data_IF_365038153839
#
_entry.id   IF_365038153839
#
_cell.length_a   1.000
_cell.length_b   1.000
_cell.length_c   1.000
_cell.angle_alpha   90.00
_cell.angle_beta   90.00
_cell.angle_gamma   90.00
#
_symmetry.space_group_name_H-M   'P 1'
#
loop_
_entity.id
_entity.type
_entity.pdbx_description
1 polymer ?
#
# COMPACT_ATOMS: atom_id res chain seq x y z
N UNK A 1 -13.16 -17.30 16.49
CA UNK A 1 -11.19 -17.04 16.99
C UNK A 1 -10.53 -15.87 16.06
N UNK A 2 -10.87 -16.00 14.69
CA UNK A 2 -10.45 -15.42 13.40
C UNK A 2 -10.01 -13.85 13.68
N UNK A 3 -11.81 -13.79 13.48
CA UNK A 3 -12.02 -12.65 13.86
C UNK A 3 -11.38 -11.69 14.32
N UNK A 4 -10.90 -11.74 15.54
CA UNK A 4 -10.30 -11.70 16.98
C UNK A 4 -9.23 -11.15 16.59
N UNK A 5 -8.02 -12.38 15.78
CA UNK A 5 -7.40 -11.99 15.53
C UNK A 5 -7.03 -10.86 14.59
N UNK A 6 -7.74 -10.85 13.38
CA UNK A 6 -8.14 -9.75 12.63
C UNK A 6 -8.59 -8.22 12.91
N UNK A 7 -9.28 -8.33 13.82
CA UNK A 7 -9.64 -7.16 14.57
C UNK A 7 -8.20 -6.64 15.89
N UNK A 8 -7.55 -7.30 16.24
CA UNK A 8 -6.09 -6.98 16.69
C UNK A 8 -5.08 -6.66 15.56
N UNK A 9 -5.29 -7.54 14.56
CA UNK A 9 -3.71 -7.02 13.11
C UNK A 9 -4.83 -5.36 13.15
N UNK A 10 -6.01 -5.29 12.74
CA UNK A 10 -6.47 -4.14 12.56
C UNK A 10 -5.81 -2.72 13.22
N UNK A 11 -6.06 -3.04 14.44
CA UNK A 11 -5.56 -2.27 15.58
C UNK A 11 -4.67 -1.93 15.35
N UNK A 12 -3.22 -2.36 15.16
CA UNK A 12 -2.17 -2.86 14.98
C UNK A 12 -1.52 -2.02 13.65
N UNK A 13 -2.01 -2.65 12.65
CA UNK A 13 -1.75 -1.68 11.20
C UNK A 13 -2.39 -0.31 11.38
N UNK A 14 -3.58 -0.32 11.59
CA UNK A 14 -4.11 1.03 11.62
C UNK A 14 -3.31 2.15 12.45
N UNK A 15 -2.88 1.84 13.90
CA UNK A 15 -2.09 2.43 14.56
C UNK A 15 -0.96 3.19 14.15
N UNK A 16 -0.11 2.00 13.08
CA UNK A 16 1.14 2.10 12.77
C UNK A 16 0.61 3.04 11.20
N UNK A 17 -0.24 2.58 10.54
CA UNK A 17 -0.90 3.59 9.13
C UNK A 17 -0.94 5.10 9.45
N UNK A 18 -1.74 5.21 10.80
CA UNK A 18 -2.17 6.90 11.12
C UNK A 18 -0.57 6.83 12.02
N UNK A 19 0.66 6.58 12.74
CA UNK A 19 1.65 6.61 12.92
C UNK A 19 2.72 7.14 11.90
N UNK A 20 2.86 6.49 10.87
CA UNK A 20 3.60 6.73 9.31
C UNK A 20 3.33 7.35 8.25
N UNK A 21 1.68 7.58 8.24
CA UNK A 21 1.44 8.50 7.14
C UNK A 21 1.59 7.41 5.66
N UNK A 22 1.14 6.50 5.61
CA UNK A 22 1.51 5.82 4.47
C UNK A 22 0.88 4.70 4.22
N UNK A 23 -0.60 4.59 4.44
CA UNK A 23 -1.71 3.95 3.93
C UNK A 23 -1.59 2.59 4.38
N UNK A 24 -0.90 2.18 5.44
CA UNK A 24 -0.59 1.06 5.75
C UNK A 24 -0.65 -0.53 4.75
N UNK A 25 -0.47 -0.22 3.90
CA UNK A 25 -0.21 -1.98 3.17
C UNK A 25 1.19 -2.11 3.19
N UNK A 26 1.89 -1.61 3.54
CA UNK A 26 3.43 -2.45 3.51
C UNK A 26 3.43 -2.79 4.98
N UNK A 27 2.54 -2.95 5.58
CA UNK A 27 2.28 -2.96 7.17
C UNK A 27 0.97 -4.40 7.07
N UNK A 28 0.63 -3.63 6.63
CA UNK A 28 -0.68 -5.49 6.15
C UNK A 28 -0.45 -5.94 5.65
N UNK A 29 0.31 -6.28 4.73
CA UNK A 29 0.92 -7.49 3.72
C UNK A 29 1.61 -8.29 4.79
N UNK A 30 2.41 -7.87 5.16
CA UNK A 30 3.23 -9.05 6.11
C UNK A 30 2.57 -9.37 7.07
N UNK A 31 1.74 -8.59 7.80
CA UNK A 31 0.93 -8.99 9.03
C UNK A 31 0.57 -10.38 8.71
N UNK A 32 -0.20 -10.06 7.61
CA UNK A 32 -1.20 -10.73 7.13
C UNK A 32 -0.79 -12.13 6.32
N UNK A 33 0.41 -12.24 5.89
CA UNK A 33 1.44 -13.24 5.06
C UNK A 33 1.48 -13.92 6.80
N UNK A 34 1.94 -13.12 7.68
CA UNK A 34 2.63 -13.96 8.81
C UNK A 34 1.17 -15.15 9.50
N UNK A 35 -0.17 -14.28 9.59
CA UNK A 35 -1.13 -14.73 10.34
C UNK A 35 -1.76 -15.81 9.27
N UNK A 36 -1.97 -15.93 8.01
CA UNK A 36 -2.59 -17.14 7.33
C UNK A 36 -0.91 -18.10 7.02
N UNK A 37 0.11 -18.26 7.36
CA UNK A 37 1.17 -19.06 7.60
C UNK A 37 0.61 -19.98 8.41
N UNK A 38 0.31 -18.98 10.23
CA UNK A 38 0.15 -19.68 11.61
C UNK A 38 -1.59 -20.43 10.97
N UNK A 39 -1.94 -19.85 10.48
CA UNK A 39 -3.12 -20.57 9.60
C UNK A 39 -3.24 -21.78 8.69
N UNK A 40 -2.10 -21.52 8.85
CA UNK A 40 -1.67 -23.36 7.75
C UNK A 40 -2.40 -23.09 6.44
N UNK A 41 -2.62 -21.93 6.34
CA UNK A 41 -3.01 -21.88 4.48
C UNK A 41 -1.87 -22.12 3.39
N UNK A 42 -2.30 -22.81 2.08
CA UNK A 42 -1.60 -22.77 1.25
C UNK A 42 -0.69 -21.69 0.86
N UNK A 43 0.96 -22.05 0.84
CA UNK A 43 1.60 -21.37 0.66
C UNK A 43 1.79 -20.76 -0.53
N UNK A 44 1.21 -21.67 -1.92
CA UNK A 44 1.48 -20.97 -3.15
C UNK A 44 0.45 -19.61 -3.47
N UNK A 45 -0.55 -19.05 -2.20
CA UNK A 45 -1.69 -18.21 -2.57
C UNK A 45 -1.78 -17.18 -1.56
N UNK A 46 -0.92 -17.94 0.07
CA UNK A 46 -0.96 -16.64 1.10
C UNK A 46 -0.71 -15.58 0.50
N UNK A 47 0.92 -15.42 -0.46
CA UNK A 47 1.48 -14.16 -0.81
C UNK A 47 -0.18 -12.97 -1.35
N UNK A 48 -0.41 -13.57 -2.49
CA UNK A 48 -1.70 -13.17 -3.45
C UNK A 48 -3.13 -12.82 -2.48
N UNK A 49 -3.39 -13.29 -1.60
CA UNK A 49 -4.56 -13.18 -0.63
C UNK A 49 -4.13 -11.91 0.65
N UNK A 50 -2.70 -11.97 1.04
CA UNK A 50 -2.25 -10.77 1.58
C UNK A 50 -2.30 -9.70 1.10
N UNK A 51 -1.69 -9.27 -0.30
CA UNK A 51 -1.89 -8.48 -1.07
C UNK A 51 -3.58 -8.00 -1.50
N UNK A 52 -3.68 -8.53 -2.11
CA UNK A 52 -5.48 -8.90 -2.24
C UNK A 52 -5.94 -7.61 -1.30
N UNK A 53 -6.21 -8.69 -0.37
CA UNK A 53 -6.77 -8.15 1.13
C UNK A 53 -6.17 -6.70 1.53
N UNK A 54 -4.82 -6.35 1.39
CA UNK A 54 -4.51 -5.09 1.50
C UNK A 54 -4.97 -3.93 0.92
N UNK A 55 -5.29 -4.28 -0.49
CA UNK A 55 -5.59 -3.34 -0.88
C UNK A 55 -7.24 -3.19 -1.02
N UNK A 56 -7.87 -4.12 -0.76
CA UNK A 56 -9.41 -3.86 -0.12
C UNK A 56 -9.53 -2.68 1.00
N UNK A 57 -8.78 -3.36 2.13
CA UNK A 57 -8.24 -2.56 3.28
C UNK A 57 -8.29 -1.12 3.19
N UNK A 58 -7.24 -0.78 1.97
CA UNK A 58 -6.46 0.47 1.90
C UNK A 58 -8.23 1.42 1.06
N UNK A 59 -8.43 0.58 0.45
CA UNK A 59 -10.22 1.20 -0.49
C UNK A 59 -10.60 2.59 1.15
N UNK A 60 -11.38 1.29 2.38
CA UNK A 60 -11.62 2.30 3.35
C UNK A 60 -10.63 3.29 4.46
N UNK A 61 -9.19 3.03 4.33
CA UNK A 61 -8.27 3.83 4.82
C UNK A 61 -8.35 4.87 3.86
N UNK A 62 -8.08 4.95 2.55
CA UNK A 62 -7.87 5.59 1.21
C UNK A 62 -9.27 6.86 1.71
N UNK A 63 -10.44 6.33 1.29
CA UNK A 63 -11.65 7.25 1.20
C UNK A 63 -11.41 8.09 2.52
N UNK A 64 -11.54 7.95 3.97
CA UNK A 64 -11.06 8.42 4.98
C UNK A 64 -10.44 9.76 5.02
N UNK A 65 -8.86 9.43 4.09
CA UNK A 65 -7.64 9.95 4.18
C UNK A 65 -8.56 10.93 2.65
N UNK A 66 -8.59 10.75 1.70
CA UNK A 66 -8.89 11.98 0.49
C UNK A 66 -10.03 12.53 1.38
N UNK A 67 -10.69 12.75 2.30
CA UNK A 67 -11.86 13.35 2.34
C UNK A 67 -11.48 14.32 3.69
N UNK A 68 -10.34 13.85 4.42
CA UNK A 68 -9.85 14.54 5.18
C UNK A 68 -8.95 15.88 4.68
N UNK A 69 -8.33 15.56 3.72
CA UNK A 69 -7.36 16.38 2.51
C UNK A 69 -8.43 17.33 1.62
N UNK A 70 -9.40 16.54 1.26
CA UNK A 70 -9.94 17.04 0.18
C UNK A 70 -10.33 18.66 0.82
N UNK A 71 -11.22 18.21 2.63
CA UNK A 71 -11.57 19.53 2.98
C UNK A 71 -10.55 20.73 3.14
N UNK A 72 -9.37 20.58 3.60
CA UNK A 72 -8.42 21.05 3.66
C UNK A 72 -8.04 21.88 2.73
N UNK A 73 -8.47 21.77 1.06
CA UNK A 73 -8.19 22.02 0.03
C UNK A 73 -6.60 21.52 -0.74
N UNK A 74 -6.29 20.64 0.32
CA UNK A 74 -4.42 20.52 -0.40
C UNK A 74 -4.44 19.16 -1.74
N UNK A 75 -5.70 18.79 -2.18
CA UNK A 75 -6.18 18.03 -2.84
C UNK A 75 -5.67 18.84 -4.41
N UNK A 76 -4.81 18.47 -5.14
CA UNK A 76 -4.52 18.67 -6.51
C UNK A 76 -5.23 18.17 -7.55
N UNK A 77 -6.39 18.52 -7.81
CA UNK A 77 -7.50 17.74 -8.51
C UNK A 77 -7.05 17.82 -10.16
N UNK A 78 -6.85 18.51 -10.88
CA UNK A 78 -6.02 18.22 -12.01
C UNK A 78 -5.03 17.35 -12.43
N UNK A 79 -4.39 17.14 -11.36
CA UNK A 79 -2.75 16.23 -11.14
C UNK A 79 -3.39 14.69 -10.67
N UNK A 80 -4.48 14.86 -10.06
CA UNK A 80 -4.93 13.46 -9.95
C UNK A 80 -5.61 13.02 -11.34
N UNK A 81 -6.80 14.18 -11.34
CA UNK A 81 -7.57 13.51 -13.36
C UNK A 81 -6.29 12.83 -14.27
N UNK A 82 -5.13 13.43 -13.89
CA UNK A 82 -4.45 13.02 -15.51
C UNK A 82 -3.83 11.73 -15.04
N UNK A 83 -3.37 11.47 -13.77
CA UNK A 83 -2.57 10.26 -12.79
C UNK A 83 -3.63 8.77 -13.51
N UNK A 84 -4.88 9.16 -12.87
CA UNK A 84 -6.58 8.29 -12.30
C UNK A 84 -6.39 7.48 -13.40
N UNK A 85 -6.40 7.82 -14.73
CA UNK A 85 -6.58 6.81 -15.83
C UNK A 85 -5.50 5.23 -15.61
N UNK A 86 -4.06 6.36 -15.64
CA UNK A 86 -3.03 5.10 -15.86
C UNK A 86 -3.11 4.54 -14.44
N UNK A 87 -3.44 4.78 -13.70
CA UNK A 87 -3.25 4.23 -11.96
C UNK A 87 -4.25 3.25 -12.04
N UNK A 88 -5.53 3.30 -12.24
CA UNK A 88 -7.01 2.55 -12.69
C UNK A 88 -6.33 1.12 -13.98
N UNK A 89 -5.88 1.30 -14.80
CA UNK A 89 -5.09 0.56 -15.58
C UNK A 89 -3.74 -0.21 -14.99
N UNK A 90 -2.84 0.48 -14.52
CA UNK A 90 -1.57 0.36 -14.01
C UNK A 90 -2.44 -0.97 -13.01
N UNK A 91 -3.06 -0.60 -12.04
CA UNK A 91 -3.29 -0.94 -10.79
C UNK A 91 -3.62 -2.59 -11.55
N UNK A 92 -4.64 -2.07 -12.33
CA UNK A 92 -5.59 -3.65 -12.73
C UNK A 92 -4.76 -4.86 -13.69
N UNK A 93 -3.73 -4.63 -14.31
CA UNK A 93 -2.80 -5.18 -14.93
C UNK A 93 -1.56 -5.83 -14.07
N UNK A 94 -1.02 -4.69 -12.87
CA UNK A 94 -0.37 -5.27 -11.90
C UNK A 94 -0.95 -6.35 -10.93
N UNK A 95 -2.49 -6.37 -10.70
CA UNK A 95 -2.92 -7.64 -10.11
C UNK A 95 -2.58 -8.62 -11.36
N UNK A 96 -3.23 -8.47 -12.42
CA UNK A 96 -2.75 -9.81 -12.93
C UNK A 96 -1.28 -10.14 -13.54
N UNK A 97 -0.18 -9.37 -13.56
CA UNK A 97 1.22 -9.75 -13.23
C UNK A 97 1.38 -10.24 -11.73
N UNK A 98 0.97 -9.96 -10.76
CA UNK A 98 0.82 -10.52 -9.83
C UNK A 98 0.57 -11.83 -9.63
N UNK A 99 -0.52 -12.36 -10.22
CA UNK A 99 -1.63 -13.75 -10.83
C UNK A 99 -0.47 -14.57 -11.41
N UNK A 100 0.24 -14.16 -11.90
CA UNK A 100 1.15 -14.74 -12.98
C UNK A 100 2.49 -15.13 -12.26
N UNK A 101 2.66 -14.77 -11.27
CA UNK A 101 4.34 -14.86 -10.23
C UNK A 101 3.89 -16.04 -9.54
N UNK A 102 4.52 -17.01 -8.88
CA UNK A 102 4.27 -17.94 -7.80
C UNK A 102 4.63 -16.97 -6.98
N UNK A 103 3.78 -17.52 -5.46
CA UNK A 103 3.43 -16.70 -4.04
C UNK A 103 5.09 -16.22 -4.04
N UNK A 104 6.03 -16.95 -3.79
CA UNK A 104 7.85 -16.90 -3.85
C UNK A 104 8.27 -16.00 -4.32
N UNK A 105 8.11 -16.18 -6.00
CA UNK A 105 8.18 -14.68 -6.13
C UNK A 105 7.75 -13.53 -5.88
N UNK A 106 6.20 -13.02 -5.90
CA UNK A 106 5.77 -12.19 -5.61
C UNK A 106 6.24 -11.75 -4.03
N UNK A 107 6.37 -12.87 -2.73
CA UNK A 107 6.76 -12.37 -2.06
C UNK A 107 8.39 -11.66 -1.92
N UNK A 108 9.47 -12.39 -2.89
CA UNK A 108 11.26 -12.04 -3.06
C UNK A 108 10.64 -10.61 -3.67
N UNK A 109 9.91 -10.16 -4.21
CA UNK A 109 9.94 -9.31 -4.88
C UNK A 109 9.76 -7.84 -4.18
N UNK A 110 8.20 -8.37 -3.36
CA UNK A 110 7.81 -7.53 -1.94
C UNK A 110 9.18 -7.21 -0.93
N UNK A 111 9.74 -8.33 -0.60
CA UNK A 111 11.02 -8.19 0.26
C UNK A 111 11.99 -7.31 -0.28
N UNK A 112 12.65 -7.73 -1.50
CA UNK A 112 13.42 -6.20 -2.27
C UNK A 112 12.77 -4.58 -1.80
N UNK A 113 12.02 -5.00 -2.17
CA UNK A 113 10.98 -3.37 -2.42
C UNK A 113 10.66 -2.62 -1.52
N UNK A 114 11.10 -3.58 0.27
CA UNK A 114 10.58 -3.07 1.45
C UNK A 114 12.26 -2.53 1.77
N UNK A 115 13.11 -3.44 1.24
CA UNK A 115 14.66 -3.06 1.53
C UNK A 115 15.05 -1.95 1.45
N UNK A 116 14.34 -1.91 -0.27
CA UNK A 116 14.55 -0.46 -0.78
C UNK A 116 14.04 0.91 -0.84
N UNK A 117 12.91 0.60 0.08
CA UNK A 117 12.36 1.62 0.51
C UNK A 117 13.08 2.00 1.76
N UNK A 118 13.13 1.24 2.40
CA UNK A 118 14.00 1.59 3.83
C UNK A 118 15.27 2.14 3.30
N UNK A 119 16.12 1.58 2.54
CA UNK A 119 17.25 2.45 2.27
C UNK A 119 17.26 3.73 1.55
N UNK A 120 15.84 4.39 0.88
CA UNK A 120 15.57 5.52 0.54
C UNK A 120 15.77 6.28 1.62
N UNK A 121 14.57 5.61 2.59
CA UNK A 121 14.38 6.02 4.07
C UNK A 121 15.72 6.51 5.20
N UNK A 122 16.60 5.78 5.28
CA UNK A 122 17.75 5.99 6.02
C UNK A 122 18.74 7.16 5.04
N UNK A 123 18.98 7.11 4.30
CA UNK A 123 19.39 8.36 3.18
C UNK A 123 18.88 9.67 3.02
N UNK A 124 17.60 9.59 3.63
CA UNK A 124 17.28 10.32 3.76
C UNK A 124 17.11 11.56 2.32
N UNK A 125 16.14 11.29 1.48
CA UNK A 125 15.82 11.44 0.67
C UNK A 125 15.36 12.76 0.51
N UNK A 126 16.05 13.98 0.37
CA UNK A 126 16.09 15.34 0.60
C UNK A 126 16.04 15.60 -1.09
N UNK A 127 14.67 15.34 -1.79
CA UNK A 127 14.03 15.71 -2.71
C UNK A 127 14.14 16.96 -2.58
N UNK A 128 15.36 17.54 -3.49
CA UNK A 128 15.48 18.95 -3.73
C UNK A 128 14.12 19.35 -4.55
N UNK A 129 13.27 20.00 -4.32
CA UNK A 129 12.25 20.95 -4.93
C UNK A 129 12.91 21.71 -5.60
N UNK A 130 13.07 21.70 -7.09
CA UNK A 130 13.62 22.78 -8.08
C UNK A 130 12.33 23.84 -8.38
N UNK A 131 12.62 24.87 -7.86
CA UNK A 131 11.34 25.66 -7.99
C UNK A 131 11.13 25.95 -9.35
N UNK A 132 12.25 25.67 -10.30
CA UNK A 132 11.45 25.80 -11.61
C UNK A 132 10.87 24.47 -12.19
N UNK A 133 10.82 23.43 -11.85
CA UNK A 133 10.29 22.05 -12.33
C UNK A 133 8.83 22.49 -12.29
N UNK A 134 8.69 21.44 -13.65
CA UNK A 134 7.54 21.95 -14.32
C UNK A 134 6.80 20.54 -14.16
N UNK A 135 5.21 20.42 -14.05
CA UNK A 135 4.38 19.13 -14.26
C UNK A 135 4.89 18.95 -15.77
N UNK A 136 5.03 17.27 -15.46
CA UNK A 136 4.92 16.67 -16.91
C UNK A 136 3.78 16.82 -17.99
N UNK A 137 3.62 16.92 -19.35
CA UNK A 137 2.60 16.67 -20.07
C UNK A 137 1.68 15.53 -19.39
N UNK A 138 0.12 15.99 -19.86
CA UNK A 138 -0.64 15.04 -19.15
C UNK A 138 -0.67 13.78 -19.94
N UNK A 139 -0.12 12.88 -20.72
CA UNK A 139 0.26 11.83 -21.65
C UNK A 139 1.15 11.51 -20.59
N UNK A 140 2.68 12.43 -19.98
CA UNK A 140 3.18 11.80 -19.46
C UNK A 140 2.93 11.20 -18.04
N UNK A 141 1.84 12.11 -17.50
CA UNK A 141 1.17 11.83 -16.19
C UNK A 141 0.25 10.58 -16.43
N UNK A 142 -0.16 10.25 -17.19
CA UNK A 142 -0.98 9.07 -17.02
C UNK A 142 -0.26 7.81 -17.51
N UNK A 143 1.31 7.51 -17.99
CA UNK A 143 2.37 6.95 -18.13
C UNK A 143 2.69 6.69 -16.85
N UNK A 144 3.06 8.02 -16.26
CA UNK A 144 3.55 7.53 -14.83
C UNK A 144 2.58 6.80 -14.10
N UNK A 145 1.43 7.54 -13.85
CA UNK A 145 0.50 6.59 -13.27
C UNK A 145 0.26 5.02 -13.64
N UNK A 146 0.18 4.71 -15.16
CA UNK A 146 0.43 3.31 -15.11
C UNK A 146 1.50 2.62 -14.40
N UNK A 147 2.66 2.81 -14.56
CA UNK A 147 3.89 2.13 -13.79
C UNK A 147 3.53 2.32 -12.33
N UNK A 148 3.18 3.76 -11.54
CA UNK A 148 2.65 3.52 -10.39
C UNK A 148 1.36 2.60 -9.91
N UNK A 149 0.74 2.64 -10.61
CA UNK A 149 -0.53 1.51 -10.25
C UNK A 149 -0.04 -0.05 -10.12
N UNK A 150 0.78 -0.48 -11.27
CA UNK A 150 1.21 -1.95 -11.75
C UNK A 150 1.89 -2.03 -10.35
N UNK A 151 3.13 -0.97 -9.98
CA UNK A 151 4.15 -1.33 -8.46
C UNK A 151 3.27 -1.58 -7.51
N UNK A 152 2.34 -0.16 -7.31
CA UNK A 152 1.26 -0.20 -6.23
C UNK A 152 0.74 -1.55 -5.67
N UNK A 153 -0.22 -2.32 -6.95
CA UNK A 153 -0.80 -3.22 -6.80
C UNK A 153 -0.28 -4.44 -6.62
N UNK A 154 1.44 -4.97 -7.23
CA UNK A 154 2.23 -5.96 -7.00
C UNK A 154 2.63 -5.58 -5.64
N UNK A 155 2.89 -4.82 -4.72
CA UNK A 155 3.32 -4.14 -3.41
C UNK A 155 2.45 -4.62 -2.37
N UNK A 156 0.65 -4.47 -2.71
CA UNK A 156 -0.30 -4.13 -1.79
C UNK A 156 -0.31 -2.72 -1.19
N UNK A 157 0.00 -2.11 -1.83
CA UNK A 157 0.16 -0.36 -1.08
C UNK A 157 -0.75 0.79 -1.91
N UNK A 158 -1.00 1.22 -1.28
CA UNK A 158 -1.96 2.51 -1.67
C UNK A 158 -1.35 3.81 -2.46
N UNK A 159 -0.43 3.61 -3.12
CA UNK A 159 0.30 4.33 -3.99
C UNK A 159 1.39 5.86 -2.81
N UNK A 160 0.94 5.64 -1.82
CA UNK A 160 1.84 6.81 -1.31
C UNK A 160 3.31 7.00 -1.11
N UNK A 161 3.73 5.43 -0.87
CA UNK A 161 5.17 5.39 -1.72
C UNK A 161 5.60 5.87 -2.77
N UNK A 162 4.64 5.68 -3.61
CA UNK A 162 5.75 6.06 -5.18
C UNK A 162 4.99 7.29 -5.49
N UNK A 163 3.63 7.94 -5.74
CA UNK A 163 3.24 9.01 -5.93
C UNK A 163 3.97 10.88 -5.21
N UNK A 164 3.98 10.54 -3.80
CA UNK A 164 4.58 11.26 -3.00
C UNK A 164 6.12 11.81 -3.68
N UNK A 165 6.72 10.92 -4.16
CA UNK A 165 8.67 10.90 -4.63
C UNK A 165 8.38 11.80 -5.95
N UNK A 166 7.32 11.05 -6.54
CA UNK A 166 7.23 11.29 -7.99
C UNK A 166 6.45 12.50 -7.81
N UNK A 167 5.88 13.44 -7.41
CA UNK A 167 5.12 15.06 -7.26
C UNK A 167 5.92 15.95 -6.85
N UNK A 168 6.88 15.17 -5.71
CA UNK A 168 7.79 16.01 -5.31
C UNK A 168 8.60 16.73 -5.98
N UNK A 169 9.33 15.56 -6.79
CA UNK A 169 10.21 15.94 -8.13
C UNK A 169 9.84 16.62 -9.20
N UNK A 170 8.42 16.68 -9.25
CA UNK A 170 8.59 17.64 -10.12
C UNK A 170 7.74 19.06 -9.65
N UNK A 171 7.80 19.32 -8.27
CA UNK A 171 7.89 20.84 -7.81
C UNK A 171 6.39 20.88 -7.00
N UNK A 172 5.65 19.92 -6.93
CA UNK A 172 5.00 19.63 -6.04
C UNK A 172 5.14 19.86 -4.01
N UNK A 173 4.85 20.79 -3.23
CA UNK A 173 5.21 20.74 -2.28
C UNK A 173 5.03 19.83 -1.24
N UNK A 174 5.08 19.04 -0.49
CA UNK A 174 5.04 18.14 0.37
C UNK A 174 3.46 17.80 0.53
N UNK A 175 3.03 18.89 1.37
CA UNK A 175 1.64 18.83 1.88
C UNK A 175 0.67 18.70 0.62
N UNK A 176 0.61 19.39 -0.48
CA UNK A 176 -0.08 18.86 -1.50
C UNK A 176 0.52 17.53 -1.80
N UNK A 177 1.61 16.70 -2.23
CA UNK A 177 1.94 15.86 -2.77
C UNK A 177 1.53 14.61 -1.95
N UNK A 178 1.09 14.48 -0.79
CA UNK A 178 0.74 13.98 0.31
C UNK A 178 -0.63 13.55 -0.26
N UNK A 179 -1.42 14.75 0.35
CA UNK A 179 -2.63 15.06 -0.03
C UNK A 179 -3.30 14.21 -1.58
N UNK A 180 -2.65 14.87 -2.50
CA UNK A 180 -2.80 14.17 -3.85
C UNK A 180 -2.75 12.61 -3.83
N UNK A 181 -1.94 12.39 -3.89
CA UNK A 181 -1.43 11.03 -3.24
C UNK A 181 -2.37 10.14 -2.75
N UNK A 182 -2.63 10.77 -1.58
CA UNK A 182 -4.09 10.03 -0.79
C UNK A 182 -4.92 9.74 -1.87
N UNK A 183 -5.55 10.85 -2.64
CA UNK A 183 -6.66 10.98 -3.62
C UNK A 183 -5.95 9.18 -4.92
N UNK A 184 -4.93 9.80 -4.84
CA UNK A 184 -4.33 8.10 -6.06
C UNK A 184 -4.32 7.06 -5.11
N UNK A 185 -4.29 7.36 -4.05
CA UNK A 185 -4.30 5.80 -3.43
C UNK A 185 -5.95 4.82 -3.81
N UNK A 186 -7.07 5.67 -3.81
CA UNK A 186 -8.54 5.28 -3.95
C UNK A 186 -8.79 4.43 -5.13
N UNK A 187 -8.44 5.06 -6.59
CA UNK A 187 -8.39 4.36 -7.57
C UNK A 187 -7.61 2.95 -8.13
N UNK A 188 -6.11 2.99 -7.43
CA UNK A 188 -5.23 2.20 -7.17
C UNK A 188 -5.86 0.47 -6.30
N UNK A 189 -6.42 1.61 -5.03
CA UNK A 189 -6.74 0.11 -4.35
C UNK A 189 -8.52 -0.68 -4.97
N UNK A 190 -9.20 0.03 -5.29
CA UNK A 190 -10.45 -0.40 -6.30
C UNK A 190 -9.92 -1.38 -7.33
N UNK A 191 -9.36 -0.78 -8.36
CA UNK A 191 -8.95 -1.39 -9.17
C UNK A 191 -8.12 -2.53 -9.48
N UNK A 192 -7.11 -2.68 -8.21
CA UNK A 192 -6.17 -3.37 -7.84
C UNK A 192 -7.16 -4.58 -6.54
N UNK A 193 -8.26 -4.81 -5.82
CA UNK A 193 -8.62 -5.44 -5.29
C UNK A 193 -9.82 -5.95 -6.42
N UNK A 194 -10.38 -5.30 -6.96
CA UNK A 194 -10.89 -5.64 -8.16
C UNK A 194 -9.98 -6.70 -9.01
N UNK A 195 -9.05 -6.14 -9.38
CA UNK A 195 -8.12 -7.16 -9.84
C UNK A 195 -7.88 -8.45 -9.98
N UNK A 196 -7.19 -8.08 -8.16
CA UNK A 196 -7.32 -9.52 -7.25
C UNK A 196 -8.33 -10.67 -7.23
N UNK A 197 -9.40 -9.95 -7.53
CA UNK A 197 -10.93 -10.84 -6.91
C UNK A 197 -11.11 -11.28 -8.16
N UNK A 198 -11.11 -11.00 -9.46
CA UNK A 198 -11.22 -11.59 -10.72
C UNK A 198 -9.84 -12.39 -11.23
N UNK A 199 -8.63 -12.51 -10.88
CA UNK A 199 -8.00 -13.22 -11.44
C UNK A 199 -7.77 -14.57 -10.62
N UNK A 200 -8.10 -13.98 -9.13
CA UNK A 200 -8.07 -15.49 -8.25
C UNK A 200 -8.92 -16.45 -8.33
N UNK A 201 -10.77 -15.31 -8.75
CA UNK A 201 -11.86 -16.31 -8.87
C UNK A 201 -12.06 -17.50 -10.13
N UNK A 202 -10.72 -17.47 -11.34
CA UNK A 202 -10.25 -18.54 -12.08
C UNK A 202 -9.36 -19.82 -11.14
N UNK A 203 -8.86 -19.72 -9.80
CA UNK A 203 -7.95 -20.57 -8.95
C UNK A 203 -8.71 -21.21 -8.18
N UNK A 204 -8.81 -22.74 -8.00
CA UNK A 204 -9.30 -22.93 -7.12
C UNK A 204 -9.17 -23.04 -5.52
N UNK A 205 -9.05 -21.98 -5.09
CA UNK A 205 -9.10 -20.92 -3.82
C UNK A 205 -8.94 -22.46 -2.77
N UNK A 206 -8.93 -23.05 -1.98
CA UNK A 206 -8.91 -23.95 -0.69
C UNK A 206 -9.17 -22.97 0.73
N UNK A 207 -8.70 -21.91 0.61
CA UNK A 207 -8.91 -21.15 1.80
C UNK A 207 -10.41 -19.98 2.00
N UNK A 208 -11.05 -21.18 3.27
CA UNK A 208 -12.39 -20.34 3.53
C UNK A 208 -12.96 -18.75 3.21
N UNK A 209 -13.99 -18.07 2.79
CA UNK A 209 -14.37 -16.97 3.20
C UNK A 209 -13.08 -16.01 2.57
N UNK A 210 -13.09 -16.39 1.02
CA UNK A 210 -12.29 -15.82 0.13
C UNK A 210 -13.18 -15.28 -0.90
N UNK A 211 -12.95 -14.44 -1.97
CA UNK A 211 -13.73 -13.46 -3.10
C UNK A 211 -12.33 -13.50 -4.07
N UNK A 212 -11.66 -14.32 -4.55
CA UNK A 212 -10.64 -14.51 -5.61
C UNK A 212 -9.69 -14.44 -4.24
N UNK A 213 -8.43 -13.85 -4.37
CA UNK A 213 -7.57 -13.19 -3.81
C UNK A 213 -7.94 -12.54 -2.22
N UNK A 214 -9.23 -12.05 -2.45
CA UNK A 214 -9.55 -10.75 -0.62
C UNK A 214 -10.24 -11.36 0.14
N UNK A 215 -9.93 -12.14 1.29
CA UNK A 215 -10.55 -12.31 2.72
C UNK A 215 -10.93 -11.87 3.18
N UNK A 216 -11.99 -12.13 3.37
CA UNK A 216 -13.44 -11.67 3.87
C UNK A 216 -13.44 -11.19 4.90
N UNK A 217 -13.19 -11.90 5.58
CA UNK A 217 -12.99 -11.57 7.77
C UNK A 217 -11.74 -10.75 7.97
N UNK A 218 -10.94 -11.13 7.01
CA UNK A 218 -9.66 -10.06 7.46
C UNK A 218 -9.90 -8.76 6.52
N UNK A 219 -10.46 -8.33 5.92
CA UNK A 219 -10.87 -7.38 4.97
C UNK A 219 -11.54 -6.17 6.15
N UNK A 220 -12.75 -6.67 6.43
CA UNK A 220 -13.81 -6.11 7.59
C UNK A 220 -13.29 -6.06 8.68
N UNK A 221 -12.68 -7.02 9.47
CA UNK A 221 -11.87 -6.83 10.67
C UNK A 221 -10.67 -5.68 10.73
N UNK A 222 -9.78 -5.99 9.89
CA UNK A 222 -8.61 -4.78 9.30
C UNK A 222 -9.31 -3.53 9.49
N UNK A 223 -10.56 -2.87 8.56
CA UNK A 223 -10.71 -1.92 7.99
C UNK A 223 -11.68 -1.25 9.25
N UNK A 224 -12.38 -1.98 10.20
CA UNK A 224 -13.32 -1.55 11.08
C UNK A 224 -12.09 -0.94 11.92
N UNK A 225 -10.88 -1.66 12.79
CA UNK A 225 -10.27 -1.29 13.38
C UNK A 225 -9.34 -0.19 12.92
N UNK A 226 -8.57 -0.65 11.47
CA UNK A 226 -7.82 0.56 11.12
C UNK A 226 -8.36 1.98 11.09
N UNK A 227 -9.85 2.16 10.53
CA UNK A 227 -10.45 2.90 10.66
C UNK A 227 -10.52 3.90 12.45
N UNK A 228 -10.57 3.31 13.27
CA UNK A 228 -10.56 3.84 14.96
C UNK A 228 -9.08 4.33 15.38
N UNK A 229 -7.99 2.78 15.02
CA UNK A 229 -7.07 3.37 15.41
C UNK A 229 -5.94 4.30 15.09
N UNK A 230 -6.14 4.43 13.53
CA UNK A 230 -5.38 5.53 12.24
C UNK A 230 -5.47 6.86 13.27
N UNK A 231 -6.24 7.11 14.12
CA UNK A 231 -6.61 8.55 14.69
C UNK A 231 -5.77 8.40 16.06
N UNK A 232 -5.54 7.56 16.65
CA UNK A 232 -4.48 7.35 17.68
C UNK A 232 -2.90 7.55 16.97
N UNK A 233 -3.00 6.25 16.31
CA UNK A 233 -1.24 6.66 15.30
C UNK A 233 -0.98 7.93 14.86
N UNK A 234 -1.57 8.78 14.58
CA UNK A 234 -1.30 9.80 13.98
C UNK A 234 -1.83 10.83 14.73
N UNK A 235 -1.90 11.06 16.50
CA UNK A 235 -2.16 11.93 17.15
C UNK A 235 -0.53 11.94 17.67
N UNK A 236 0.23 10.52 17.90
CA UNK A 236 1.46 9.61 18.57
C UNK A 236 2.44 10.70 17.95
N UNK A 237 1.82 10.67 16.31
CA UNK A 237 2.81 10.70 14.87
C UNK A 237 3.52 12.29 15.53
N UNK A 238 2.90 13.44 15.81
CA UNK A 238 2.31 14.51 16.12
C UNK A 238 3.45 14.70 17.47
N UNK A 239 3.63 13.80 18.54
CA UNK A 239 4.34 14.13 19.50
C UNK A 239 5.89 13.33 19.71
N UNK A 240 6.08 12.64 17.99
CA UNK A 240 7.36 12.33 17.56
C UNK A 240 7.86 13.22 16.22
N UNK A 241 9.25 13.10 16.63
CA UNK A 241 10.14 14.05 15.61
C UNK A 241 10.35 13.40 13.99
N UNK A 242 9.95 13.58 13.28
CA UNK A 242 9.71 13.22 11.69
C UNK A 242 10.99 12.46 11.58
N UNK A 243 11.78 12.75 12.35
CA UNK A 243 13.21 11.97 11.80
C UNK A 243 13.00 10.32 12.56
N UNK A 244 12.85 10.74 13.88
CA UNK A 244 12.45 9.30 14.48
C UNK A 244 11.07 8.26 13.89
N UNK A 245 10.63 8.90 13.82
CA UNK A 245 9.41 8.66 12.46
C UNK A 245 9.67 7.47 11.33
N UNK A 246 10.76 8.44 10.44
CA UNK A 246 11.17 7.88 9.35
C UNK A 246 12.38 6.43 9.62
N UNK A 247 12.79 6.45 11.07
CA UNK A 247 13.99 5.69 11.21
C UNK A 247 13.47 4.64 12.10
N UNK A 248 12.32 4.47 12.77
CA UNK A 248 11.43 3.90 13.12
C UNK A 248 10.73 3.06 12.00
N UNK A 249 10.16 3.61 11.15
CA UNK A 249 9.50 2.72 9.80
C UNK A 249 10.71 2.21 8.93
N UNK A 250 11.70 2.65 8.74
CA UNK A 250 12.68 2.05 7.97
C UNK A 250 13.25 0.71 8.60
N UNK A 251 13.55 0.83 10.04
CA UNK A 251 13.49 -0.13 10.56
C UNK A 251 12.79 -1.73 10.62
N UNK A 252 11.37 -1.19 10.66
CA UNK A 252 10.40 -2.28 10.26
C UNK A 252 10.34 -2.63 8.44
N UNK A 253 10.38 -2.26 8.16
CA UNK A 253 10.59 -2.41 6.37
C UNK A 253 12.03 -3.13 6.05
N UNK A 254 13.63 -2.89 7.03
CA UNK A 254 14.63 -3.42 6.93
C UNK A 254 13.72 -5.24 7.71
N UNK A 255 13.65 -4.88 8.88
CA UNK A 255 13.04 -6.43 9.49
C UNK A 255 12.02 -7.10 8.42
N UNK A 256 11.12 -6.59 7.92
CA UNK A 256 10.26 -7.19 7.12
C UNK A 256 10.48 -7.83 5.66
N UNK A 257 11.52 -7.14 4.96
CA UNK A 257 11.62 -6.85 3.96
C UNK A 257 12.83 -8.21 4.17
N UNK A 258 13.89 -8.14 5.10
CA UNK A 258 14.91 -9.45 5.22
C UNK A 258 13.89 -10.78 5.50
N UNK A 259 13.22 -10.55 6.05
CA UNK A 259 12.63 -12.11 6.56
C UNK A 259 12.14 -12.26 5.16
N UNK A 260 11.49 -11.58 4.34
CA UNK A 260 10.68 -12.04 3.40
C UNK A 260 11.68 -12.33 2.41
N UNK A 261 13.16 -12.00 1.84
CA UNK A 261 13.81 -12.23 0.73
C UNK A 261 14.61 -13.67 1.73
N UNK A 262 14.52 -13.79 2.53
CA UNK A 262 15.17 -15.03 3.32
C UNK A 262 13.91 -16.32 3.43
N UNK A 263 12.71 -16.21 3.95
CA UNK A 263 11.97 -17.23 3.27
C UNK A 263 11.50 -17.15 1.53
N UNK A 264 11.93 -16.07 1.33
CA UNK A 264 11.52 -16.39 -0.51
C UNK A 264 12.74 -17.19 -0.84
N UNK A 265 14.30 -17.46 -0.54
CA UNK A 265 14.85 -18.14 -1.16
C UNK A 265 15.06 -19.30 -0.15
N UNK A 266 14.32 -19.51 0.73
CA UNK A 266 14.47 -21.10 1.39
C UNK A 266 13.48 -22.03 1.41
N UNK A 267 12.58 -21.48 0.54
CA UNK A 267 11.25 -22.42 0.30
C UNK A 267 10.93 -22.18 -1.29
#
# INVERSE_FOLDING_TARGET
>A
MELIIYLLIGAIAGFTAGLFGVGGGLIIVPILYVVFTQLHYDPAVIMHIAVGTSLATIIVTSFSSVSAHHKKGAVLWPVFRNLAPGLIIGSFLGAGIADLMSGQHLQLLIGIFAVFMAYRMFKGAHVTVDPNSKLPSTSMQFMAGGGIGVASAIFGIGGGSLTVPYLNRHGVVMQKAVATSAACGLPIAIAGAIGFMWFGAKEQISVPNTIGYVHIYAFIGISVMSFITAKFGAKVAHALSPQMLKKCFACLLVVVGSYFIYKGITH
#
